data_IF_704547834114
#
_entry.id   IF_704547834114
#
_cell.length_a   1.000
_cell.length_b   1.000
_cell.length_c   1.000
_cell.angle_alpha   90.00
_cell.angle_beta   90.00
_cell.angle_gamma   90.00
#
_symmetry.space_group_name_H-M   'P 1'
#
loop_
_entity.id
_entity.type
_entity.pdbx_description
1 polymer ?
#
# COMPACT_ATOMS: atom_id res chain seq x y z
N UNK A 1 -7.54 13.85 -13.35
CA UNK A 1 -9.25 14.58 -12.98
C UNK A 1 -9.87 13.40 -11.88
N UNK A 2 -10.18 12.67 -11.86
CA UNK A 2 -10.28 11.98 -10.50
C UNK A 2 -9.72 12.14 -9.07
N UNK A 3 -8.57 12.49 -9.02
CA UNK A 3 -7.46 13.18 -8.30
C UNK A 3 -7.86 14.22 -7.36
N UNK A 4 -8.35 15.07 -8.30
CA UNK A 4 -8.78 16.48 -8.36
C UNK A 4 -10.22 16.66 -7.59
N UNK A 5 -11.28 15.54 -8.29
CA UNK A 5 -12.34 15.81 -7.56
C UNK A 5 -12.18 15.13 -6.05
N UNK A 6 -11.09 13.78 -6.25
CA UNK A 6 -11.07 13.80 -4.25
C UNK A 6 -10.75 14.49 -3.80
N UNK A 7 -9.83 15.76 -3.97
CA UNK A 7 -9.49 16.54 -3.31
C UNK A 7 -10.12 17.34 -3.24
N UNK A 8 -11.18 17.88 -3.74
CA UNK A 8 -12.21 18.89 -3.88
C UNK A 8 -13.14 18.45 -2.52
N UNK A 9 -13.65 17.31 -3.27
CA UNK A 9 -14.76 16.42 -1.98
C UNK A 9 -13.83 16.98 -0.60
N UNK A 10 -12.47 16.10 -0.18
CA UNK A 10 -12.04 15.90 0.74
C UNK A 10 -11.80 17.52 1.20
N UNK A 11 -11.64 18.39 0.82
CA UNK A 11 -11.72 20.13 0.85
C UNK A 11 -13.31 20.23 1.69
N UNK A 12 -14.07 20.04 1.06
CA UNK A 12 -15.65 20.05 1.00
C UNK A 12 -15.96 19.44 2.18
N UNK A 13 -15.71 17.93 2.50
CA UNK A 13 -15.78 17.40 3.82
C UNK A 13 -14.93 17.78 5.03
N UNK A 14 -14.11 18.34 4.83
CA UNK A 14 -12.99 18.93 5.86
C UNK A 14 -13.70 20.56 6.60
N UNK A 15 -14.43 21.09 5.82
CA UNK A 15 -15.01 22.00 5.87
C UNK A 15 -16.23 21.83 6.60
N UNK A 16 -17.41 20.95 6.31
CA UNK A 16 -18.07 20.66 7.05
C UNK A 16 -17.88 20.31 8.35
N UNK A 17 -16.48 19.71 8.25
CA UNK A 17 -16.51 19.22 9.99
C UNK A 17 -15.99 20.69 10.64
N UNK A 18 -15.61 21.48 9.92
CA UNK A 18 -14.59 22.72 10.58
C UNK A 18 -15.96 23.66 11.11
N UNK A 19 -17.27 23.72 10.17
CA UNK A 19 -18.41 24.01 10.61
C UNK A 19 -19.26 23.70 11.33
N UNK A 20 -19.02 22.11 11.35
CA UNK A 20 -20.39 21.42 12.09
C UNK A 20 -20.41 21.26 13.70
N UNK A 21 -21.31 21.81 14.29
CA UNK A 21 -21.81 21.80 15.79
C UNK A 21 -22.21 20.63 16.27
N UNK A 22 -23.32 19.78 15.32
CA UNK A 22 -24.21 18.80 15.66
C UNK A 22 -22.77 17.74 15.59
N UNK A 23 -23.90 16.05 16.55
CA UNK A 23 -22.96 14.86 16.37
C UNK A 23 -23.20 14.73 14.61
N UNK A 24 -24.71 14.61 14.13
CA UNK A 24 -24.98 14.32 12.66
C UNK A 24 -24.15 14.10 12.01
N UNK A 25 -23.66 16.26 12.10
CA UNK A 25 -22.87 16.62 10.84
C UNK A 25 -21.76 16.22 11.07
N UNK A 26 -20.96 15.82 12.27
CA UNK A 26 -19.37 15.63 12.16
C UNK A 26 -19.21 13.89 11.84
N UNK A 27 -20.41 13.23 11.83
CA UNK A 27 -20.44 11.78 12.04
C UNK A 27 -20.26 11.89 9.95
N UNK A 28 -21.33 12.67 9.42
CA UNK A 28 -21.64 12.54 8.06
C UNK A 28 -20.21 13.42 7.27
N UNK A 29 -19.64 14.48 8.24
CA UNK A 29 -18.66 14.71 7.42
C UNK A 29 -17.24 13.92 7.43
N UNK A 30 -17.32 13.27 8.45
CA UNK A 30 -16.39 11.80 8.74
C UNK A 30 -16.48 11.01 7.66
N UNK A 31 -17.34 10.30 7.71
CA UNK A 31 -17.98 9.46 6.44
C UNK A 31 -17.48 10.16 4.66
N UNK A 32 -17.95 11.18 4.74
CA UNK A 32 -17.73 11.80 2.98
C UNK A 32 -16.15 11.79 3.01
N UNK A 33 -15.77 12.73 4.33
CA UNK A 33 -14.00 12.67 4.25
C UNK A 33 -13.30 10.77 3.81
N UNK A 34 -13.84 10.05 4.67
CA UNK A 34 -13.45 8.67 4.45
C UNK A 34 -13.66 8.06 2.68
N UNK A 35 -14.71 8.40 2.31
CA UNK A 35 -15.22 8.38 0.72
C UNK A 35 -13.72 9.09 0.37
N UNK A 36 -13.88 10.28 0.09
CA UNK A 36 -12.89 11.11 -0.66
C UNK A 36 -11.65 10.66 -0.29
N UNK A 37 -11.04 9.87 1.15
CA UNK A 37 -9.67 9.59 1.10
C UNK A 37 -9.36 8.29 0.08
N UNK A 38 -10.29 7.06 0.03
CA UNK A 38 -10.72 6.34 -0.41
C UNK A 38 -10.64 6.09 -1.81
N UNK A 39 -10.87 7.44 -2.73
CA UNK A 39 -10.44 7.72 -3.74
C UNK A 39 -9.54 8.15 -4.53
N UNK A 40 -9.06 8.90 -3.47
CA UNK A 40 -7.68 9.30 -3.40
C UNK A 40 -6.75 8.53 -3.47
N UNK A 41 -6.45 7.50 -2.51
CA UNK A 41 -5.87 6.57 -1.72
C UNK A 41 -5.43 5.17 -3.48
N UNK A 42 -6.43 4.90 -3.54
CA UNK A 42 -6.84 3.75 -4.52
C UNK A 42 -6.66 4.63 -5.76
N UNK A 43 -6.56 5.40 -6.46
CA UNK A 43 -6.08 6.27 -7.60
C UNK A 43 -4.98 6.48 -7.82
N UNK A 44 -4.59 6.97 -6.57
CA UNK A 44 -3.08 7.28 -6.07
C UNK A 44 -1.83 6.25 -6.20
N UNK A 45 -2.55 4.80 -5.85
CA UNK A 45 -1.58 3.82 -5.45
C UNK A 45 -1.26 3.45 -6.99
N UNK A 46 -2.73 3.38 -7.93
CA UNK A 46 -2.80 2.73 -9.51
C UNK A 46 -1.73 3.46 -10.06
N UNK A 47 -1.92 5.00 -10.00
CA UNK A 47 -1.31 6.00 -11.08
C UNK A 47 0.33 5.91 -10.51
N UNK A 48 0.71 5.42 -9.09
CA UNK A 48 1.89 5.06 -8.75
C UNK A 48 2.74 3.89 -9.71
N UNK A 49 1.69 3.13 -9.73
CA UNK A 49 2.38 1.33 -10.30
C UNK A 49 2.16 1.39 -12.01
N UNK A 50 1.62 2.51 -12.46
CA UNK A 50 1.80 3.25 -14.01
C UNK A 50 2.35 3.53 -14.43
N UNK A 51 3.12 4.18 -12.97
CA UNK A 51 4.75 5.15 -13.68
C UNK A 51 5.84 4.51 -13.22
N UNK A 52 5.66 3.54 -11.82
CA UNK A 52 6.77 2.82 -11.39
C UNK A 52 7.54 1.91 -12.68
N UNK A 53 6.30 1.22 -13.08
CA UNK A 53 6.48 -0.33 -13.88
C UNK A 53 6.53 -1.60 -13.03
N UNK A 54 6.46 -2.88 -13.00
CA UNK A 54 6.23 -3.65 -12.23
C UNK A 54 7.85 -4.16 -11.41
N UNK A 55 8.67 -3.87 -11.85
CA UNK A 55 10.06 -4.43 -11.64
C UNK A 55 10.70 -4.02 -10.09
N UNK A 56 9.94 -2.57 -9.88
CA UNK A 56 9.87 -2.04 -8.47
C UNK A 56 9.01 -1.02 -7.80
N UNK A 57 8.13 -1.70 -7.68
CA UNK A 57 6.88 -1.81 -7.01
C UNK A 57 7.45 -2.08 -5.63
N UNK A 58 7.36 -3.07 -5.36
CA UNK A 58 7.50 -3.24 -3.55
C UNK A 58 8.39 -2.17 -3.37
N UNK A 59 9.78 -1.21 -3.65
CA UNK A 59 10.26 -0.30 -3.29
C UNK A 59 9.58 0.65 -3.57
N UNK A 60 8.60 1.18 -4.68
CA UNK A 60 7.91 2.09 -4.39
C UNK A 60 6.35 2.21 -3.16
N UNK A 61 6.43 0.83 -3.29
CA UNK A 61 5.50 1.00 -1.63
C UNK A 61 5.71 0.98 -0.67
N UNK A 62 7.40 0.64 -0.26
CA UNK A 62 8.13 0.95 0.90
C UNK A 62 7.83 2.43 1.07
N UNK A 63 8.73 2.90 -0.14
CA UNK A 63 8.19 5.00 0.28
C UNK A 63 6.91 5.42 0.36
N UNK A 64 5.98 4.43 -0.12
CA UNK A 64 4.32 5.00 -0.10
C UNK A 64 4.04 4.61 1.57
N UNK A 65 4.42 3.59 2.19
CA UNK A 65 4.40 3.04 3.57
C UNK A 65 5.66 3.86 4.82
N UNK A 66 7.09 4.39 4.20
CA UNK A 66 7.66 5.51 4.66
C UNK A 66 6.76 6.91 4.97
N UNK A 67 6.39 7.14 3.86
CA UNK A 67 5.59 8.50 4.21
C UNK A 67 3.97 8.42 5.02
N UNK A 68 3.50 7.32 5.07
CA UNK A 68 2.24 7.06 5.72
C UNK A 68 2.81 7.17 7.15
N UNK A 69 3.54 6.56 7.34
CA UNK A 69 4.46 5.80 9.19
C UNK A 69 4.63 7.71 9.63
N UNK A 70 5.58 8.65 8.54
CA UNK A 70 5.90 9.73 9.20
C UNK A 70 4.98 10.42 9.12
N UNK A 71 3.55 10.51 7.90
CA UNK A 71 2.15 11.72 8.67
C UNK A 71 1.76 11.18 9.89
N UNK A 72 1.41 9.97 10.14
CA UNK A 72 0.48 9.03 11.36
C UNK A 72 1.83 9.98 12.76
N UNK A 73 3.17 10.04 12.64
CA UNK A 73 3.74 10.45 13.60
C UNK A 73 3.95 11.95 14.22
N UNK A 74 3.35 12.58 12.76
CA UNK A 74 3.95 14.36 12.64
C UNK A 74 2.80 14.54 13.33
N UNK A 75 1.22 14.26 12.79
CA UNK A 75 -0.14 14.53 12.58
C UNK A 75 -0.46 15.35 13.48
N UNK A 76 -0.32 14.16 14.68
CA UNK A 76 -0.38 14.42 16.01
C UNK A 76 0.25 15.40 16.79
N UNK A 77 1.41 15.39 16.58
CA UNK A 77 2.64 16.22 17.16
C UNK A 77 1.92 17.49 16.81
N UNK A 78 2.05 17.82 15.41
CA UNK A 78 1.53 19.14 15.15
C UNK A 78 0.47 19.56 15.30
N UNK A 79 -1.22 19.13 15.12
CA UNK A 79 -2.25 18.87 15.49
C UNK A 79 -2.47 19.33 16.88
N UNK A 80 -1.49 18.63 18.06
CA UNK A 80 -1.30 19.08 19.43
C UNK A 80 -1.24 20.49 19.71
N UNK A 81 0.02 20.65 18.96
CA UNK A 81 0.65 21.79 19.01
C UNK A 81 -0.08 23.08 18.97
N UNK A 82 -0.29 23.05 17.70
CA UNK A 82 -0.96 24.31 16.93
C UNK A 82 -2.36 24.52 17.89
N UNK A 83 -3.35 23.43 18.28
CA UNK A 83 -4.41 23.59 19.20
C UNK A 83 -4.20 24.43 19.78
N UNK A 84 -2.95 23.77 20.58
CA UNK A 84 -2.54 24.79 22.09
C UNK A 84 -2.75 25.86 22.18
N UNK A 85 -1.61 26.28 20.98
CA UNK A 85 -1.11 27.86 20.64
C UNK A 85 -2.11 28.83 19.94
N UNK A 86 -2.90 28.08 19.10
CA UNK A 86 -3.46 29.01 18.17
C UNK A 86 -4.78 28.19 17.95
N UNK A 87 -5.29 27.60 18.51
CA UNK A 87 -6.87 27.15 18.74
C UNK A 87 -7.29 26.22 17.69
N UNK A 88 -8.54 26.11 18.16
CA UNK A 88 -9.46 25.75 16.81
C UNK A 88 -8.95 25.23 15.53
N UNK A 89 -9.61 27.22 14.97
CA UNK A 89 -9.25 27.12 13.92
C UNK A 89 -7.99 27.24 12.65
N UNK A 90 -6.92 27.47 13.79
CA UNK A 90 -5.80 27.60 13.31
C UNK A 90 -5.23 26.17 12.78
N UNK A 91 -5.74 24.92 13.71
CA UNK A 91 -6.01 23.69 12.85
C UNK A 91 -6.27 23.34 11.44
N UNK A 92 -7.50 23.90 11.50
CA UNK A 92 -8.13 23.47 10.01
C UNK A 92 -7.19 24.36 9.00
N UNK A 93 -6.82 25.55 9.60
CA UNK A 93 -6.06 26.75 8.42
C UNK A 93 -5.23 25.51 8.32
N UNK A 94 -4.37 24.94 8.96
CA UNK A 94 -3.28 24.16 8.59
C UNK A 94 -3.54 23.06 8.16
N UNK A 95 -4.53 22.56 7.90
CA UNK A 95 -5.51 21.15 7.22
C UNK A 95 -5.68 21.90 5.53
N UNK A 96 -6.15 22.87 5.47
CA UNK A 96 -6.40 23.42 4.33
C UNK A 96 -5.40 23.58 3.43
N UNK A 97 -4.07 24.09 4.10
CA UNK A 97 -3.05 24.49 3.58
C UNK A 97 -2.41 23.42 3.01
N UNK A 98 -2.46 22.47 3.77
CA UNK A 98 -2.00 21.42 3.28
C UNK A 98 -2.34 20.62 1.76
N UNK A 99 -4.29 20.33 1.81
CA UNK A 99 -4.75 20.16 0.89
C UNK A 99 -4.27 21.28 -0.33
N UNK A 100 -4.09 22.46 0.12
CA UNK A 100 -4.23 23.33 -0.76
C UNK A 100 -2.41 22.68 -1.62
N UNK A 101 -1.53 22.54 -1.11
CA UNK A 101 -0.24 22.48 -1.37
C UNK A 101 -0.59 21.05 -2.40
N UNK A 102 -1.21 19.92 -1.65
CA UNK A 102 -1.48 18.74 -2.59
C UNK A 102 -1.99 18.60 -3.87
N UNK A 103 -3.21 19.55 -3.62
CA UNK A 103 -3.57 20.39 -5.14
C UNK A 103 -2.19 20.98 -6.26
N UNK A 104 -2.35 21.92 -5.41
CA UNK A 104 -0.66 22.71 -6.33
C UNK A 104 0.26 21.39 -6.97
N UNK A 105 0.74 20.85 -6.25
CA UNK A 105 1.74 19.62 -6.75
C UNK A 105 0.77 18.82 -7.89
N UNK A 106 -0.56 18.10 -7.49
CA UNK A 106 -1.11 17.62 -8.56
C UNK A 106 -1.40 18.45 -10.06
N UNK A 107 -1.04 19.63 -10.25
CA UNK A 107 -1.69 20.19 -11.14
C UNK A 107 -0.31 20.74 -11.77
N UNK A 108 1.02 20.82 -11.58
CA UNK A 108 2.17 21.18 -11.84
C UNK A 108 3.03 19.57 -12.23
N UNK A 109 2.06 18.29 -11.66
CA UNK A 109 2.29 17.13 -11.96
C UNK A 109 2.08 16.79 -13.11
N UNK A 110 2.78 16.50 -14.52
CA UNK A 110 2.34 16.28 -16.18
C UNK A 110 2.83 14.99 -16.27
N UNK A 111 1.55 14.56 -16.55
CA UNK A 111 1.20 13.04 -16.63
C UNK A 111 1.80 12.28 -17.98
N UNK A 112 2.48 11.09 -17.47
CA UNK A 112 2.99 10.29 -19.03
C UNK A 112 2.48 10.38 -20.48
N UNK A 113 1.13 11.03 -20.34
CA UNK A 113 0.24 10.63 -21.44
C UNK A 113 0.62 12.52 -21.83
N UNK A 114 0.56 13.04 -21.47
CA UNK A 114 0.97 14.53 -21.65
C UNK A 114 2.34 15.04 -22.12
N UNK A 115 3.29 14.69 -21.45
CA UNK A 115 4.50 14.32 -21.38
C UNK A 115 5.48 13.94 -23.10
N UNK A 116 4.57 12.96 -23.06
CA UNK A 116 4.99 11.89 -24.55
C UNK A 116 4.33 13.16 -25.86
N UNK A 117 3.61 14.09 -25.48
CA UNK A 117 3.44 15.53 -26.64
C UNK A 117 4.44 16.50 -26.71
N UNK A 118 5.65 16.35 -25.79
CA UNK A 118 6.80 17.03 -25.92
C UNK A 118 7.72 15.92 -25.96
N UNK A 119 7.81 15.05 -25.88
CA UNK A 119 9.00 13.88 -26.66
C UNK A 119 9.35 14.53 -27.99
N UNK A 120 10.04 15.25 -28.31
CA UNK A 120 10.72 15.79 -29.76
C UNK A 120 11.41 14.32 -29.86
N UNK A 121 11.44 13.74 -30.90
CA UNK A 121 12.45 12.64 -31.09
C UNK A 121 13.78 13.33 -31.38
N UNK A 122 14.57 12.83 -30.71
CA UNK A 122 15.81 13.22 -30.62
C UNK A 122 16.56 13.08 -31.78
N UNK A 123 16.66 13.73 -33.12
CA UNK A 123 17.21 13.76 -34.31
C UNK A 123 18.17 13.34 -33.82
N UNK A 124 18.66 12.42 -34.48
CA UNK A 124 20.50 11.85 -34.41
C UNK A 124 20.83 12.66 -35.16
N UNK A 125 21.64 13.10 -34.56
CA UNK A 125 22.80 13.71 -35.26
C UNK A 125 24.12 13.14 -34.96
N UNK A 126 24.35 12.62 -35.85
CA UNK A 126 25.72 11.82 -35.92
C UNK A 126 25.84 10.38 -37.23
N UNK A 127 25.44 11.35 -38.38
CA UNK A 127 26.10 10.43 -39.67
C UNK A 127 26.05 11.48 -40.66
N UNK A 128 27.43 11.82 -40.88
CA UNK A 128 27.82 12.60 -42.12
C UNK A 128 29.09 11.64 -42.03
N UNK A 129 28.40 10.63 -42.95
CA UNK A 129 29.66 9.90 -43.35
C UNK A 129 29.52 9.84 -44.83
N UNK A 130 30.36 10.15 -45.59
CA UNK A 130 30.23 10.08 -47.04
C UNK A 130 29.39 8.94 -47.90
N UNK A 131 28.57 8.70 -48.64
CA UNK A 131 28.44 7.41 -49.65
C UNK A 131 28.50 8.32 -51.39
N UNK A 132 29.19 7.64 -52.04
CA UNK A 132 29.09 8.03 -53.58
C UNK A 132 27.51 7.74 -54.36
N UNK A 133 26.99 9.00 -55.01
CA UNK A 133 26.27 9.45 -55.72
C UNK A 133 26.46 7.96 -57.34
N UNK A 134 25.31 6.75 -57.08
CA UNK A 134 25.09 6.33 -58.21
C UNK A 134 23.83 5.64 -57.93
N UNK A 135 22.66 6.03 -59.27
CA UNK A 135 21.23 5.21 -59.30
C UNK A 135 20.32 5.52 -59.11
N UNK A 136 19.37 6.05 -60.04
CA UNK A 136 18.20 6.21 -59.73
C UNK A 136 17.44 4.75 -59.39
N UNK A 137 16.40 5.07 -58.87
CA UNK A 137 14.95 4.34 -58.95
C UNK A 137 14.48 5.03 -57.94
N UNK A 138 13.12 4.79 -58.20
CA UNK A 138 11.76 5.19 -57.68
C UNK A 138 11.93 5.56 -56.00
N UNK A 139 11.22 6.69 -55.12
CA UNK A 139 10.50 6.28 -54.10
C UNK A 139 9.11 5.88 -54.09
N UNK A 140 8.93 4.52 -53.43
CA UNK A 140 7.78 4.02 -52.97
C UNK A 140 8.11 4.47 -51.33
N UNK A 141 6.53 5.07 -50.92
CA UNK A 141 6.72 5.11 -49.68
C UNK A 141 6.52 4.11 -49.00
N UNK A 142 6.23 3.97 -47.74
CA UNK A 142 6.66 2.51 -46.78
C UNK A 142 5.52 2.26 -46.90
N UNK A 143 4.86 1.02 -47.44
CA UNK A 143 3.36 -0.14 -47.43
C UNK A 143 3.35 -0.14 -45.63
N UNK A 144 2.13 -0.50 -45.56
CA UNK A 144 1.31 -1.08 -44.35
C UNK A 144 2.23 -2.49 -43.37
N UNK A 145 2.82 -2.54 -44.74
CA UNK A 145 3.31 -4.36 -43.85
C UNK A 145 4.35 -3.83 -43.38
N UNK A 146 5.18 -3.10 -43.28
CA UNK A 146 6.56 -2.57 -42.93
C UNK A 146 6.30 -1.92 -41.00
N UNK A 147 5.28 -2.13 -40.64
CA UNK A 147 5.18 -1.76 -39.44
C UNK A 147 5.26 -2.90 -38.48
N UNK A 148 5.27 -4.16 -38.89
CA UNK A 148 4.86 -5.30 -38.13
C UNK A 148 6.66 -5.67 -37.51
N UNK A 149 7.62 -5.20 -37.76
CA UNK A 149 8.68 -5.62 -37.35
C UNK A 149 9.54 -4.88 -35.99
N UNK A 150 8.65 -3.96 -35.41
CA UNK A 150 9.07 -3.59 -34.71
C UNK A 150 9.55 -4.31 -33.30
N UNK A 151 10.67 -4.43 -32.20
CA UNK A 151 10.52 -5.10 -31.19
C UNK A 151 9.20 -4.81 -30.33
N UNK A 152 8.82 -5.62 -29.61
CA UNK A 152 7.42 -5.64 -29.30
C UNK A 152 7.42 -5.35 -27.88
N UNK A 153 8.10 -4.40 -27.43
CA UNK A 153 8.49 -3.25 -26.15
C UNK A 153 7.23 -2.45 -25.75
N UNK A 154 6.02 -2.06 -26.66
CA UNK A 154 5.62 -0.93 -26.02
C UNK A 154 4.31 -1.32 -26.68
N UNK A 155 3.81 -2.10 -26.16
CA UNK A 155 2.10 -2.84 -26.47
C UNK A 155 1.26 -1.73 -26.42
N UNK A 156 1.34 -1.07 -27.24
CA UNK A 156 0.08 0.64 -27.07
C UNK A 156 -1.55 -0.22 -27.58
N UNK A 157 -1.93 -0.55 -26.30
CA UNK A 157 -3.26 -1.42 -25.85
C UNK A 157 -4.13 -0.22 -27.24
N UNK A 158 -4.82 -1.35 -27.71
CA UNK A 158 -5.62 -0.07 -28.59
C UNK A 158 -7.15 0.16 -27.94
N UNK A 159 -7.97 1.00 -28.04
CA UNK A 159 -8.77 1.68 -27.15
C UNK A 159 -9.98 1.36 -28.10
N UNK A 160 -10.32 0.22 -28.53
CA UNK A 160 -11.16 -0.22 -28.89
C UNK A 160 -12.06 -1.66 -28.29
N UNK A 161 -12.54 -1.67 -27.09
CA UNK A 161 -12.89 -2.95 -26.30
C UNK A 161 -14.07 -2.28 -25.30
N UNK A 162 -15.48 -3.16 -26.13
CA UNK A 162 -16.90 -2.95 -25.56
C UNK A 162 -16.22 -3.10 -24.04
N UNK A 163 -17.08 -1.98 -23.19
CA UNK A 163 -17.50 -2.44 -21.60
C UNK A 163 -18.07 -3.65 -21.79
N UNK A 164 -17.42 -5.09 -21.50
CA UNK A 164 -18.31 -5.72 -20.78
C UNK A 164 -18.13 -5.91 -19.04
N UNK A 165 -19.17 -5.77 -18.54
CA UNK A 165 -20.26 -5.42 -17.37
C UNK A 165 -18.90 -5.95 -16.50
N UNK A 166 -18.63 -4.45 -15.59
CA UNK A 166 -18.22 -4.48 -14.61
C UNK A 166 -18.06 -5.69 -13.39
N UNK A 167 -19.45 -6.13 -13.44
CA UNK A 167 -19.46 -7.28 -12.35
C UNK A 167 -18.77 -8.40 -12.79
N UNK A 168 -18.47 -8.84 -14.23
CA UNK A 168 -17.91 -10.11 -14.06
C UNK A 168 -16.30 -10.50 -13.62
N UNK A 169 -15.92 -8.60 -13.76
CA UNK A 169 -14.45 -8.70 -13.15
C UNK A 169 -13.84 -8.44 -11.63
N UNK A 170 -14.94 -8.22 -11.18
CA UNK A 170 -14.42 -8.19 -9.28
C UNK A 170 -14.92 -9.40 -8.66
N UNK A 171 -16.34 -10.37 -9.65
CA UNK A 171 -15.96 -12.03 -9.32
C UNK A 171 -14.92 -12.54 -9.86
N UNK A 172 -14.32 -12.09 -11.13
CA UNK A 172 -12.99 -12.85 -11.26
C UNK A 172 -11.89 -12.41 -10.61
N UNK A 173 -11.96 -11.41 -9.95
CA UNK A 173 -10.65 -11.30 -8.96
C UNK A 173 -10.85 -11.50 -7.31
N UNK A 174 -12.34 -11.83 -6.82
CA UNK A 174 -12.64 -12.25 -5.92
C UNK A 174 -12.34 -13.94 -5.83
N UNK A 175 -12.44 -14.56 -6.91
CA UNK A 175 -12.24 -16.05 -7.00
C UNK A 175 -10.36 -16.65 -6.98
N UNK A 176 -9.78 -15.22 -6.98
CA UNK A 176 -8.59 -15.70 -6.80
C UNK A 176 -7.62 -15.52 -5.56
N UNK A 177 -7.75 -16.88 -4.61
CA UNK A 177 -7.19 -17.55 -3.59
C UNK A 177 -6.16 -16.67 -3.37
N UNK A 178 -5.20 -16.19 -4.32
CA UNK A 178 -4.05 -15.72 -4.15
C UNK A 178 -4.52 -13.61 -3.46
N UNK A 179 -5.51 -13.24 -4.31
CA UNK A 179 -5.33 -11.91 -4.13
C UNK A 179 -6.42 -12.23 -2.53
N UNK A 180 -7.42 -13.00 -1.93
CA UNK A 180 -8.13 -13.17 -1.32
C UNK A 180 -6.94 -13.34 0.57
N UNK A 181 -6.30 -14.27 0.12
CA UNK A 181 -5.13 -14.26 0.93
C UNK A 181 -4.13 -12.80 1.17
N UNK A 182 -3.74 -12.19 -0.17
CA UNK A 182 -3.47 -10.77 0.48
C UNK A 182 -4.73 -9.79 1.49
N UNK A 183 -5.60 -10.04 0.72
CA UNK A 183 -6.64 -9.28 1.37
C UNK A 183 -6.69 -9.51 3.09
N UNK A 184 -6.73 -11.04 3.08
CA UNK A 184 -6.84 -11.42 4.47
C UNK A 184 -5.90 -11.02 5.60
N UNK A 185 -4.26 -10.91 4.94
CA UNK A 185 -3.56 -10.58 5.50
C UNK A 185 -3.30 -9.13 5.64
N UNK A 186 -3.64 -8.03 5.00
CA UNK A 186 -4.00 -7.09 4.79
C UNK A 186 -4.64 -6.64 6.25
N UNK A 187 -6.08 -7.19 5.91
CA UNK A 187 -7.21 -6.92 7.67
C UNK A 187 -6.50 -7.40 8.60
N UNK A 188 -5.93 -8.67 8.72
CA UNK A 188 -4.86 -9.07 9.82
C UNK A 188 -3.95 -7.75 10.22
N UNK A 189 -3.31 -7.85 9.36
CA UNK A 189 -1.92 -6.43 9.75
C UNK A 189 -2.94 -5.16 10.45
N UNK A 190 -3.85 -4.68 9.83
CA UNK A 190 -4.65 -3.45 9.97
C UNK A 190 -5.15 -3.69 11.22
N UNK A 191 -5.82 -4.64 11.43
CA UNK A 191 -6.15 -5.50 13.13
C UNK A 191 -5.00 -5.31 13.98
N UNK A 192 -4.23 -5.69 13.95
CA UNK A 192 -2.89 -5.86 15.12
C UNK A 192 -2.45 -4.48 15.16
N UNK A 193 -2.14 -3.78 14.19
CA UNK A 193 -1.83 -2.28 14.36
C UNK A 193 -2.97 -1.38 14.91
N UNK A 194 -4.06 -1.15 14.81
CA UNK A 194 -4.76 -0.26 15.16
C UNK A 194 -5.55 -0.95 16.41
N UNK A 195 -5.82 -1.72 17.25
CA UNK A 195 -6.01 -2.73 17.97
C UNK A 195 -5.30 -1.61 19.11
N UNK A 196 -4.19 -1.31 19.08
CA UNK A 196 -3.47 -0.64 20.48
C UNK A 196 -3.97 1.11 20.37
N UNK A 197 -4.18 1.50 19.47
CA UNK A 197 -4.98 2.82 19.39
C UNK A 197 -6.15 2.94 20.78
N UNK A 198 -7.14 2.47 20.82
CA UNK A 198 -7.83 2.21 21.72
C UNK A 198 -7.59 1.85 23.23
N UNK A 199 -6.94 0.80 22.97
CA UNK A 199 -6.42 0.56 24.36
C UNK A 199 -4.62 0.73 25.04
N UNK A 200 -3.98 1.61 24.28
CA UNK A 200 -2.77 1.29 24.86
C UNK A 200 -2.34 2.81 25.22
N UNK A 201 -3.46 4.18 25.14
CA UNK A 201 -3.54 4.89 26.34
C UNK A 201 -4.31 4.75 27.10
N UNK A 202 -5.05 4.11 27.28
CA UNK A 202 -5.83 4.01 28.43
C UNK A 202 -4.79 2.92 29.72
N UNK A 203 -4.05 2.11 28.53
CA UNK A 203 -3.60 0.80 30.07
C UNK A 203 -2.08 1.93 30.32
N UNK A 204 -1.73 2.55 30.01
CA UNK A 204 -0.50 3.80 30.28
C UNK A 204 -0.68 5.15 31.01
N UNK A 205 -1.92 5.34 30.65
CA UNK A 205 -3.05 6.39 31.61
C UNK A 205 -3.06 5.34 33.31
N UNK A 206 -3.25 4.15 33.39
CA UNK A 206 -4.48 3.47 34.25
C UNK A 206 -3.07 3.01 35.48
N UNK A 207 -1.76 2.45 34.60
CA UNK A 207 -0.85 1.48 35.10
C UNK A 207 0.26 3.02 35.83
N UNK A 208 0.26 3.61 34.85
CA UNK A 208 1.39 4.73 35.02
C UNK A 208 0.94 6.17 35.43
N UNK A 209 -0.20 6.45 35.59
CA UNK A 209 -0.25 7.78 35.56
C UNK A 209 -0.32 9.07 34.52
N UNK A 210 0.43 8.64 33.38
CA UNK A 210 0.75 9.19 32.24
C UNK A 210 -0.30 10.07 31.97
N UNK A 211 0.08 11.71 31.56
CA UNK A 211 -0.65 12.22 30.91
C UNK A 211 -1.07 12.04 29.58
N UNK A 212 -1.67 12.76 28.87
CA UNK A 212 -2.27 12.97 27.46
C UNK A 212 -0.77 12.75 26.48
N UNK A 213 0.01 13.30 26.72
CA UNK A 213 1.52 13.73 26.08
C UNK A 213 2.06 12.33 26.15
N UNK A 214 2.07 12.08 27.43
CA UNK A 214 2.71 10.62 27.65
C UNK A 214 2.11 9.41 26.66
N UNK A 215 0.56 9.44 26.62
CA UNK A 215 -0.11 8.64 26.38
C UNK A 215 -0.05 8.44 24.68
N UNK A 216 0.03 9.88 24.42
CA UNK A 216 0.80 9.98 22.99
C UNK A 216 2.45 9.94 22.26
N UNK A 217 2.84 9.83 23.08
CA UNK A 217 4.64 9.66 22.80
C UNK A 217 4.74 8.16 22.73
N UNK A 218 3.93 7.28 23.62
CA UNK A 218 4.00 5.75 23.51
C UNK A 218 4.12 5.28 22.09
N UNK A 219 3.31 5.90 21.22
CA UNK A 219 3.13 5.26 19.84
C UNK A 219 4.43 5.76 19.10
N UNK A 220 5.65 6.24 19.58
CA UNK A 220 6.74 6.87 18.76
C UNK A 220 7.45 5.04 18.66
N UNK A 221 7.80 4.20 19.73
CA UNK A 221 7.88 3.18 18.97
C UNK A 221 7.35 1.81 18.37
N UNK A 222 6.81 2.15 18.03
CA UNK A 222 5.43 1.35 17.57
C UNK A 222 5.97 1.74 16.06
N UNK A 223 5.92 3.12 15.86
CA UNK A 223 5.53 3.55 14.14
C UNK A 223 7.27 4.02 14.13
N UNK A 224 8.40 4.24 14.98
CA UNK A 224 9.70 4.57 14.31
C UNK A 224 9.89 3.32 13.31
N UNK A 225 10.11 2.01 13.82
CA UNK A 225 10.75 1.02 12.87
C UNK A 225 9.83 0.95 11.43
N UNK A 226 9.04 1.66 11.42
CA UNK A 226 7.93 2.05 9.89
C UNK A 226 9.34 2.60 8.92
N UNK A 227 10.04 3.19 9.51
CA UNK A 227 10.83 3.67 8.45
C UNK A 227 11.87 3.08 7.63
N UNK A 228 11.99 1.59 8.03
CA UNK A 228 12.33 1.01 6.93
C UNK A 228 11.76 0.21 6.39
N UNK A 229 10.89 0.72 6.13
CA UNK A 229 9.19 0.01 4.90
C UNK A 229 9.91 -0.28 3.40
N UNK A 230 10.85 0.90 2.87
CA UNK A 230 11.48 0.98 1.62
C UNK A 230 12.78 -0.25 1.72
N UNK A 231 13.26 -0.70 2.66
CA UNK A 231 14.38 -2.28 2.62
C UNK A 231 12.88 -3.40 2.51
N UNK A 232 12.41 -3.60 3.16
CA UNK A 232 11.18 -4.82 2.92
C UNK A 232 10.45 -4.63 1.51
N UNK A 233 10.41 -3.15 1.10
CA UNK A 233 9.70 -3.11 -0.50
C UNK A 233 10.87 -3.91 -1.30
N UNK A 234 11.90 -3.79 -1.43
CA UNK A 234 13.41 -3.80 -2.07
C UNK A 234 13.70 -5.49 -1.66
N UNK A 235 13.36 -5.59 -0.76
CA UNK A 235 13.53 -7.23 -0.42
C UNK A 235 12.53 -8.20 -1.14
N UNK A 236 11.05 -7.66 -0.82
CA UNK A 236 10.12 -8.18 -1.47
C UNK A 236 10.05 -8.08 -3.31
N UNK A 237 10.74 -7.21 -3.63
CA UNK A 237 10.86 -7.18 -5.27
C UNK A 237 11.85 -8.07 -5.74
N UNK A 238 12.99 -8.08 -4.79
CA UNK A 238 13.83 -9.67 -5.01
C UNK A 238 13.56 -10.99 -5.14
N UNK A 239 13.15 -11.45 -3.30
CA UNK A 239 12.53 -12.71 -2.93
C UNK A 239 10.88 -12.97 -3.10
N UNK A 240 10.08 -11.99 -3.58
CA UNK A 240 9.47 -11.70 -3.67
C UNK A 240 8.16 -11.81 -2.37
N UNK A 241 6.86 -11.24 -1.95
CA UNK A 241 6.22 -11.05 -1.21
C UNK A 241 6.18 -12.16 -0.33
N UNK A 242 5.64 -13.36 -0.20
CA UNK A 242 5.55 -14.42 0.41
C UNK A 242 6.74 -14.48 1.87
N UNK A 243 8.15 -14.68 1.44
CA UNK A 243 9.10 -14.57 2.70
C UNK A 243 8.51 -13.39 3.96
N UNK A 244 9.00 -11.98 3.38
CA UNK A 244 8.88 -11.19 4.10
C UNK A 244 7.51 -10.99 4.69
N UNK A 245 6.36 -11.26 3.72
CA UNK A 245 4.85 -11.08 4.64
C UNK A 245 5.06 -12.01 5.85
N UNK A 246 5.11 -13.69 5.07
CA UNK A 246 5.34 -14.53 6.41
C UNK A 246 6.05 -14.62 7.95
N UNK A 247 7.47 -13.96 8.07
CA UNK A 247 8.49 -13.69 8.78
C UNK A 247 7.56 -12.06 9.87
N UNK A 248 7.02 -11.37 8.78
CA UNK A 248 6.25 -10.26 9.96
C UNK A 248 5.20 -10.77 10.56
N UNK A 249 4.61 -11.09 10.36
CA UNK A 249 3.90 -12.20 11.24
C UNK A 249 4.26 -13.24 12.35
N UNK A 250 5.10 -13.95 11.77
CA UNK A 250 6.08 -14.66 12.81
C UNK A 250 6.41 -14.09 13.92
N UNK A 251 7.46 -12.78 13.65
CA UNK A 251 7.93 -11.90 14.42
C UNK A 251 7.25 -11.25 14.95
N UNK A 252 6.03 -10.95 14.86
CA UNK A 252 4.96 -10.74 15.61
C UNK A 252 4.54 -11.36 17.13
N UNK A 253 4.31 -12.29 17.15
CA UNK A 253 3.75 -12.96 17.95
C UNK A 253 4.71 -13.21 18.96
N UNK A 254 5.82 -13.59 19.40
CA UNK A 254 6.37 -13.57 20.81
C UNK A 254 6.24 -11.98 20.89
N UNK A 255 6.42 -11.18 20.69
CA UNK A 255 6.41 -9.73 21.42
C UNK A 255 4.48 -9.85 21.41
N UNK A 256 3.47 -9.99 20.93
CA UNK A 256 2.15 -10.02 21.50
C UNK A 256 2.08 -10.91 22.53
N UNK A 257 2.88 -11.71 22.43
CA UNK A 257 2.50 -12.95 23.78
C UNK A 257 3.13 -12.00 25.21
N UNK A 258 4.47 -11.83 24.88
CA UNK A 258 5.78 -10.80 25.81
C UNK A 258 5.09 -9.60 26.73
N UNK A 259 4.24 -9.10 25.70
CA UNK A 259 3.43 -7.19 26.02
C UNK A 259 2.27 -7.72 27.10
N UNK A 260 1.95 -9.43 27.19
CA UNK A 260 0.90 -9.68 28.53
C UNK A 260 1.95 -9.56 30.08
N UNK A 261 3.59 -9.17 30.22
CA UNK A 261 4.15 -8.99 31.42
C UNK A 261 4.10 -7.76 32.33
N UNK A 262 4.00 -7.22 31.10
CA UNK A 262 4.08 -5.65 31.38
C UNK A 262 2.60 -5.79 32.49
N UNK A 263 2.54 -5.33 33.82
CA UNK A 263 1.31 -5.28 34.33
C UNK A 263 1.65 -4.23 35.46
N UNK A 264 2.79 -3.99 35.80
CA UNK A 264 3.29 -2.94 37.32
C UNK A 264 3.85 -1.27 36.75
N UNK A 265 4.24 -0.68 37.56
CA UNK A 265 4.60 1.17 37.33
C UNK A 265 6.03 0.46 37.94
N UNK A 266 7.08 0.38 36.99
CA UNK A 266 8.74 0.61 37.02
C UNK A 266 8.95 0.87 35.86
N UNK A 267 10.74 1.28 36.10
CA UNK A 267 11.44 2.07 34.96
C UNK A 267 11.39 0.72 33.63
N UNK A 268 11.96 -0.38 34.41
CA UNK A 268 12.17 -1.63 33.92
C UNK A 268 11.01 -1.84 32.73
N UNK A 269 9.58 -1.97 33.31
CA UNK A 269 8.55 -2.26 32.55
C UNK A 269 8.25 -1.47 31.36
N UNK A 270 8.12 0.37 31.51
CA UNK A 270 8.13 1.13 30.97
C UNK A 270 8.85 0.99 29.51
N UNK A 271 10.37 0.46 30.00
CA UNK A 271 11.17 0.39 28.70
C UNK A 271 10.54 -1.31 27.94
N UNK A 272 10.12 -1.74 28.83
CA UNK A 272 10.43 -3.60 28.47
C UNK A 272 9.05 -3.06 27.21
N UNK A 273 7.89 -2.70 27.46
CA UNK A 273 6.88 -2.11 26.30
C UNK A 273 7.11 -1.31 25.32
N UNK A 274 8.42 -0.16 25.77
CA UNK A 274 8.22 0.27 24.14
C UNK A 274 9.34 -0.22 23.45
N UNK A 275 10.03 -1.10 24.30
CA UNK A 275 11.20 -2.36 22.94
C UNK A 275 10.14 -3.24 22.59
N UNK A 276 9.07 -3.63 23.30
CA UNK A 276 8.47 -4.91 22.37
C UNK A 276 6.96 -4.16 21.27
N UNK A 277 7.02 -3.04 21.64
CA UNK A 277 6.26 -1.87 20.63
C UNK A 277 7.07 -1.73 19.42
N UNK A 278 8.42 -1.52 19.65
CA UNK A 278 9.62 -1.28 18.76
C UNK A 278 9.87 -2.47 17.77
N UNK A 279 9.65 -3.83 18.62
CA UNK A 279 9.97 -4.83 17.75
C UNK A 279 8.78 -5.45 16.78
N UNK A 280 7.32 -4.77 17.43
CA UNK A 280 6.09 -4.85 17.07
C UNK A 280 5.75 -4.11 15.81
N UNK A 281 6.42 -2.68 15.69
CA UNK A 281 6.20 -2.31 14.60
C UNK A 281 7.14 -2.49 13.69
N UNK A 282 8.21 -2.68 13.69
CA UNK A 282 9.56 -3.75 12.56
C UNK A 282 8.70 -4.98 11.70
N UNK A 283 7.95 -5.78 12.49
CA UNK A 283 7.07 -6.99 12.67
C UNK A 283 5.93 -6.51 11.32
N UNK A 284 5.40 -5.46 11.51
CA UNK A 284 4.01 -4.69 11.04
C UNK A 284 4.40 -4.29 9.68
N UNK A 285 5.38 -3.64 10.02
CA UNK A 285 6.02 -2.98 8.90
C UNK A 285 6.48 -3.93 7.40
N UNK A 286 7.06 -4.91 8.38
CA UNK A 286 8.02 -6.02 7.18
C UNK A 286 6.38 -7.28 6.86
N UNK A 287 5.75 -6.73 7.15
CA UNK A 287 4.27 -7.95 6.67
C UNK A 287 3.43 -7.02 5.59
N UNK A 288 3.39 -5.28 6.09
CA UNK A 288 2.11 -4.38 5.25
C UNK A 288 3.16 -4.33 4.00
N UNK A 289 4.24 -3.94 3.71
CA UNK A 289 5.23 -3.21 2.66
C UNK A 289 4.59 -4.41 1.19
N UNK A 290 5.20 -5.38 1.41
CA UNK A 290 5.67 -6.60 0.49
C UNK A 290 3.32 -6.87 0.12
N UNK A 291 2.59 -6.83 1.05
CA UNK A 291 1.45 -7.06 0.73
C UNK A 291 0.81 -5.94 -0.39
N UNK A 292 0.99 -4.82 -0.47
CA UNK A 292 0.86 -3.73 -1.53
C UNK A 292 1.29 -3.68 -2.58
N UNK A 293 2.83 -4.22 -2.61
CA UNK A 293 3.48 -5.29 -3.59
C UNK A 293 2.51 -6.32 -4.61
N UNK A 294 2.30 -7.30 -3.61
CA UNK A 294 1.38 -8.34 -4.10
C UNK A 294 0.15 -8.15 -5.02
N UNK A 295 -0.58 -7.14 -4.92
CA UNK A 295 -1.66 -6.46 -5.36
C UNK A 295 -1.36 -6.09 -6.78
N UNK A 296 -0.25 -5.71 -6.62
CA UNK A 296 -0.05 -5.22 -8.21
C UNK A 296 0.41 -6.44 -9.02
N UNK A 297 0.99 -7.89 -8.59
CA UNK A 297 1.70 -8.80 -9.22
C UNK A 297 0.69 -10.08 -9.16
N UNK A 298 -0.80 -10.00 -8.46
CA UNK A 298 -1.58 -10.60 -8.50
C UNK A 298 -2.67 -9.99 -9.68
N UNK A 299 -2.66 -8.44 -10.08
CA UNK A 299 -3.50 -8.14 -11.16
C UNK A 299 -2.41 -8.20 -12.29
N UNK A 300 -0.87 -8.10 -12.64
CA UNK A 300 -0.50 -8.07 -13.40
C UNK A 300 -0.55 -9.96 -14.18
N UNK A 301 0.15 -10.58 -13.10
CA UNK A 301 -0.30 -12.49 -13.65
C UNK A 301 -1.95 -12.55 -14.20
N UNK A 302 -2.51 -11.83 -13.31
CA UNK A 302 -4.46 -11.77 -14.35
C UNK A 302 -4.79 -11.71 -15.37
N UNK A 303 -4.07 -10.33 -15.49
CA UNK A 303 -3.96 -9.38 -17.00
C UNK A 303 -3.34 -10.55 -18.13
N UNK A 304 -1.60 -11.18 -17.59
CA UNK A 304 -1.82 -11.72 -18.82
C UNK A 304 -2.30 -13.24 -18.96
N UNK A 305 -3.23 -13.61 -18.31
CA UNK A 305 -3.89 -14.73 -18.15
C UNK A 305 -5.48 -15.09 -18.66
N UNK A 306 -5.70 -13.12 -18.95
CA UNK A 306 -6.83 -13.18 -19.26
C UNK A 306 -6.84 -11.44 -20.17
N UNK A 307 -6.27 -11.03 -21.32
CA UNK A 307 -6.03 -10.51 -21.95
C UNK A 307 -6.85 -9.56 -22.03
N UNK A 308 -7.22 -8.32 -21.76
CA UNK A 308 -8.60 -7.55 -22.11
C UNK A 308 -9.71 -7.74 -20.99
N UNK A 309 -9.55 -8.70 -20.15
CA UNK A 309 -10.58 -8.58 -19.09
C UNK A 309 -11.15 -7.88 -18.20
N UNK A 310 -10.77 -7.19 -18.24
CA UNK A 310 -10.15 -5.75 -17.02
C UNK A 310 -10.44 -4.87 -17.43
N UNK A 311 -10.36 -4.00 -18.86
CA UNK A 311 -10.69 -3.18 -19.39
C UNK A 311 -9.62 -2.19 -19.17
N UNK A 312 -8.04 -2.53 -19.36
CA UNK A 312 -6.81 -2.14 -19.26
C UNK A 312 -6.90 -1.64 -17.72
N UNK A 313 -6.95 0.59 -17.63
CA UNK A 313 -6.19 0.97 -16.47
C UNK A 313 -7.41 0.86 -15.45
N UNK A 314 -8.26 0.03 -15.23
CA UNK A 314 -9.03 -0.39 -14.47
C UNK A 314 -9.03 -1.43 -13.40
N UNK A 315 -8.19 -2.43 -13.54
CA UNK A 315 -7.83 -3.96 -12.80
C UNK A 315 -7.09 -3.13 -11.49
N UNK A 316 -5.61 -2.31 -11.67
CA UNK A 316 -5.12 -2.10 -10.59
C UNK A 316 -5.76 -0.73 -9.62
N UNK A 317 -6.84 -0.10 -10.23
CA UNK A 317 -7.44 0.52 -9.01
C UNK A 317 -8.84 0.28 -8.53
N UNK A 318 -9.36 -0.92 -8.99
CA UNK A 318 -10.61 -1.76 -8.53
C UNK A 318 -9.55 -3.15 -7.49
N UNK A 319 -8.31 -3.57 -7.79
CA UNK A 319 -7.61 -4.55 -6.93
C UNK A 319 -7.23 -3.69 -5.70
N UNK A 320 -6.60 -2.42 -5.57
CA UNK A 320 -6.23 -1.34 -4.56
C UNK A 320 -7.38 -1.20 -3.62
N UNK A 321 -8.66 -0.97 -4.22
CA UNK A 321 -9.85 -0.66 -3.86
C UNK A 321 -10.07 -1.43 -3.07
N UNK A 322 -10.06 -3.14 -3.36
CA UNK A 322 -10.30 -4.16 -2.25
C UNK A 322 -9.32 -3.74 -1.36
N UNK A 323 -7.85 -3.72 -1.52
CA UNK A 323 -6.97 -3.64 -0.48
C UNK A 323 -7.40 -2.37 0.42
N UNK A 324 -7.86 -1.34 0.27
CA UNK A 324 -8.27 -0.20 0.54
C UNK A 324 -9.21 -0.68 1.97
N UNK A 325 -10.61 -1.66 1.39
CA UNK A 325 -10.98 -1.63 1.94
C UNK A 325 -10.94 -2.78 3.12
N UNK A 326 -10.39 -3.63 3.16
CA UNK A 326 -9.70 -4.75 3.73
C UNK A 326 -9.11 -4.19 4.48
N UNK A 327 -7.74 -3.13 4.30
CA UNK A 327 -7.10 -2.44 5.61
C UNK A 327 -8.29 -1.49 6.21
N UNK A 328 -9.24 -0.87 6.06
CA UNK A 328 -10.27 0.19 6.44
C UNK A 328 -11.02 -0.81 7.83
N UNK A 329 -11.54 -1.99 6.80
CA UNK A 329 -12.21 -2.99 7.58
C UNK A 329 -11.23 -3.11 9.34
N UNK A 330 -10.24 -3.51 8.94
CA UNK A 330 -8.86 -3.76 9.96
C UNK A 330 -8.72 -2.99 11.31
N UNK A 331 -8.94 -1.51 10.24
CA UNK A 331 -8.94 -0.22 11.61
C UNK A 331 -10.17 -0.32 12.37
N UNK A 332 -10.99 -0.56 11.42
CA UNK A 332 -12.52 -0.45 12.21
C UNK A 332 -12.62 -1.53 13.48
N UNK A 333 -12.28 -2.93 13.17
CA UNK A 333 -12.13 -3.92 13.82
C UNK A 333 -11.20 -3.64 14.95
N UNK A 334 -10.43 -3.42 14.67
CA UNK A 334 -9.10 -3.32 15.92
C UNK A 334 -9.85 -2.53 17.01
N UNK A 335 -9.43 -1.53 17.05
CA UNK A 335 -10.01 -0.85 18.28
C UNK A 335 -11.19 -1.26 18.91
N UNK A 336 -12.25 -1.72 18.07
CA UNK A 336 -13.49 -2.54 18.56
C UNK A 336 -13.00 -3.20 19.68
N UNK A 337 -12.04 -4.25 18.85
CA UNK A 337 -11.76 -6.35 18.94
C UNK A 337 -11.17 -5.49 20.33
N UNK A 338 -9.78 -4.92 20.52
CA UNK A 338 -8.86 -4.45 21.30
C UNK A 338 -9.65 -3.79 22.98
N UNK A 339 -10.48 -2.72 22.59
CA UNK A 339 -11.29 -2.27 23.44
C UNK A 339 -12.34 -3.29 24.63
N UNK A 340 -13.08 -3.99 23.94
CA UNK A 340 -13.77 -5.06 24.53
C UNK A 340 -13.00 -6.16 25.07
N UNK A 341 -12.14 -6.49 24.30
CA UNK A 341 -11.69 -7.78 24.90
C UNK A 341 -10.60 -7.41 26.29
N UNK A 342 -9.93 -5.81 26.38
CA UNK A 342 -9.13 -5.38 27.34
C UNK A 342 -10.09 -5.09 28.55
N UNK A 343 -11.35 -4.34 28.10
CA UNK A 343 -12.65 -4.20 29.54
C UNK A 343 -13.27 -5.58 29.99
N UNK A 344 -13.28 -6.47 29.15
CA UNK A 344 -14.19 -8.07 29.58
C UNK A 344 -13.11 -8.94 30.22
N UNK A 345 -11.99 -9.44 29.79
CA UNK A 345 -10.93 -10.13 30.01
C UNK A 345 -9.36 -9.57 30.09
N UNK A 346 -9.41 -8.35 30.48
CA UNK A 346 -8.22 -8.07 30.38
C UNK A 346 -7.10 -8.33 29.75
N UNK A 347 -5.99 -7.07 29.59
CA UNK A 347 -4.70 -6.78 28.73
C UNK A 347 -4.41 -8.26 28.13
N UNK A 348 -3.83 -9.28 29.16
CA UNK A 348 -3.34 -10.44 28.97
C UNK A 348 -3.86 -11.44 27.74
N UNK A 349 -5.22 -11.07 28.01
CA UNK A 349 -5.88 -11.75 27.07
C UNK A 349 -5.89 -11.24 25.77
N UNK A 350 -6.32 -9.43 25.65
CA UNK A 350 -6.17 -8.92 24.50
C UNK A 350 -4.66 -9.25 23.44
N UNK A 351 -3.61 -9.49 24.62
CA UNK A 351 -2.15 -9.80 23.35
C UNK A 351 -2.47 -11.33 23.12
N UNK A 352 -2.49 -12.21 23.37
CA UNK A 352 -3.14 -13.18 23.65
C UNK A 352 -3.95 -13.57 21.99
N UNK A 353 -5.19 -13.03 21.92
CA UNK A 353 -5.99 -12.82 20.82
C UNK A 353 -5.63 -12.66 19.51
N UNK A 354 -4.84 -11.36 19.58
CA UNK A 354 -3.55 -10.82 18.38
C UNK A 354 -2.83 -11.84 18.37
N UNK A 355 -1.81 -12.42 19.12
CA UNK A 355 -1.04 -13.41 18.82
C UNK A 355 -1.60 -14.18 17.91
N UNK A 356 -2.84 -15.17 18.04
CA UNK A 356 -3.27 -15.94 18.04
C UNK A 356 -4.01 -15.43 16.42
N UNK A 357 -4.31 -13.97 16.04
CA UNK A 357 -4.61 -13.93 14.92
C UNK A 357 -3.30 -13.55 13.96
N UNK A 358 -2.20 -12.68 14.74
CA UNK A 358 -0.91 -12.83 13.80
C UNK A 358 -0.78 -14.64 13.29
N UNK A 359 -0.36 -15.81 13.91
CA UNK A 359 -0.53 -16.79 13.51
C UNK A 359 -1.65 -17.04 12.39
N UNK A 360 -2.59 -16.73 12.43
CA UNK A 360 -3.36 -17.25 11.24
C UNK A 360 -2.58 -16.42 10.25
N UNK A 361 -2.44 -14.92 10.16
CA UNK A 361 -1.90 -14.38 9.37
C UNK A 361 -0.65 -15.04 8.59
N UNK A 362 0.17 -15.26 9.60
CA UNK A 362 0.93 -16.00 9.21
C UNK A 362 0.89 -17.12 8.05
N UNK A 363 -0.01 -18.40 8.79
CA UNK A 363 -0.33 -19.42 7.91
C UNK A 363 -0.68 -19.17 6.96
N UNK A 364 -1.56 -18.60 6.51
CA UNK A 364 -2.20 -17.57 5.12
C UNK A 364 -1.18 -16.84 4.20
N UNK A 365 -0.34 -16.25 5.13
CA UNK A 365 0.56 -15.61 4.03
C UNK A 365 1.60 -16.64 3.61
N UNK A 366 2.25 -17.68 4.36
CA UNK A 366 3.28 -18.82 3.52
C UNK A 366 2.58 -19.58 2.75
N UNK A 367 0.71 -19.97 3.23
CA UNK A 367 0.26 -21.10 1.95
C UNK A 367 -0.49 -20.34 0.25
N UNK A 368 -0.56 -19.22 0.67
CA UNK A 368 -1.01 -18.12 -0.92
C UNK A 368 -0.81 -17.20 -1.28
N UNK A 369 0.15 -16.24 -0.82
CA UNK A 369 0.45 -15.07 -1.16
C UNK A 369 1.95 -15.92 -1.60
N UNK A 370 2.46 -14.91 -2.56
CA UNK A 370 2.98 -15.48 -3.65
C UNK A 370 2.46 -16.07 -4.61
N UNK A 371 1.38 -16.92 -4.50
CA UNK A 371 1.37 -18.50 -5.45
C UNK A 371 0.82 -19.73 -4.52
N UNK A 372 0.64 -20.19 -4.94
CA UNK A 372 0.15 -21.99 -4.06
C UNK A 372 1.88 -22.30 -4.26
N UNK A 373 2.30 -22.77 -2.80
CA UNK A 373 3.59 -23.32 -2.78
C UNK A 373 3.66 -24.88 -3.39
N UNK A 374 2.73 -25.61 -3.63
CA UNK A 374 2.89 -27.11 -4.71
C UNK A 374 3.15 -26.56 -6.42
N UNK A 375 2.90 -25.22 -6.42
CA UNK A 375 2.92 -24.63 -7.87
C UNK A 375 4.28 -24.18 -8.02
N UNK A 376 4.81 -22.96 -7.00
CA UNK A 376 6.26 -22.84 -7.57
C UNK A 376 7.05 -23.49 -7.02
N UNK A 377 7.06 -24.87 -6.61
CA UNK A 377 8.37 -25.58 -6.33
C UNK A 377 7.96 -26.63 -7.93
N UNK A 378 7.16 -26.18 -8.50
CA UNK A 378 7.12 -27.76 -9.64
C UNK A 378 7.95 -26.36 -10.91
N UNK A 379 7.12 -25.65 -11.30
CA UNK A 379 7.08 -24.36 -12.00
C UNK A 379 9.42 -24.03 -11.59
N UNK A 380 9.55 -23.95 -10.71
CA UNK A 380 10.94 -23.65 -10.20
C UNK A 380 11.87 -24.84 -10.93
N UNK A 381 11.23 -26.03 -10.52
CA UNK A 381 12.38 -27.32 -10.83
C UNK A 381 12.15 -27.76 -12.69
N UNK A 382 10.66 -27.18 -13.10
CA UNK A 382 11.12 -27.53 -14.74
C UNK A 382 11.73 -26.06 -15.30
N UNK A 383 11.81 -25.12 -14.50
CA UNK A 383 12.91 -24.10 -15.20
C UNK A 383 14.30 -24.63 -15.01
N UNK A 384 14.95 -25.05 -13.97
CA UNK A 384 16.31 -25.95 -13.71
C UNK A 384 16.22 -27.31 -14.63
N UNK A 385 15.49 -27.82 -14.72
CA UNK A 385 15.59 -29.09 -15.95
C UNK A 385 15.41 -28.23 -17.08
N UNK A 386 14.89 -27.34 -17.86
CA UNK A 386 15.11 -26.82 -18.74
C UNK A 386 16.21 -25.41 -19.37
N UNK A 387 17.10 -24.99 -18.37
CA UNK A 387 18.35 -24.47 -18.06
C UNK A 387 19.66 -25.99 -18.13
N UNK A 388 18.96 -27.10 -17.49
CA UNK A 388 20.03 -27.94 -17.65
C UNK A 388 20.02 -28.85 -18.82
N UNK A 389 19.05 -28.43 -19.28
CA UNK A 389 18.99 -29.13 -20.98
C UNK A 389 19.38 -28.38 -22.15
N UNK A 390 19.18 -26.97 -22.15
CA UNK A 390 19.72 -26.11 -22.66
C UNK A 390 21.28 -26.32 -22.86
N UNK A 391 21.84 -26.38 -21.88
CA UNK A 391 23.45 -26.46 -21.80
C UNK A 391 23.74 -28.37 -21.59
N UNK A 392 22.99 -28.84 -21.93
CA UNK A 392 23.43 -30.09 -22.58
C UNK A 392 23.33 -30.70 -24.17
N UNK A 393 22.64 -29.29 -24.90
CA UNK A 393 22.90 -28.77 -26.22
C UNK A 393 24.10 -28.20 -27.21
N UNK A 394 24.77 -27.41 -26.12
CA UNK A 394 26.10 -26.87 -26.36
C UNK A 394 27.21 -27.22 -26.53
N UNK A 395 27.38 -28.55 -25.99
CA UNK A 395 28.72 -29.55 -25.76
C UNK A 395 28.85 -30.40 -26.73
#
# INVERSE_FOLDING_TARGET
MPLLVGLGALCASTLLLCLGRGLVVLVVGRALQGVSAAVVWTVGLALLVDTVGRGRVGEAMGYVALAMSFAVLVAPLLGGVVYARAGYWAVFCMAFGLIGVDVVLRVVLVEKKVARRWDVPAVDGEQMGEKPLSGSDGVRGPSEEDLDTLPSAIAVFPSNGRSTKGRNSIVLFLSSRRLLAALYCTLTQSILLTAWDAVLPLYVHRIWGWSSIGAGLIFLPLITPSFLSPLFGFWSDRKGPRIPTTLGFLFAIPFLVLMRLVDHDSIQQKALLCAMLACLGFALSMALTPLLAEITYVVGHKEESHPGAFGGKGAYAMAYGLFNMAFAGGMLIGPIWGGFVTQGKGWGTMCWTLAVLSISGAVVAELWVGGWVGKSGKEAREKEVEVRNSGRDEV
#
